data_IF_685609095564
#
_entry.id   IF_685609095564
#
_cell.length_a   1.000
_cell.length_b   1.000
_cell.length_c   1.000
_cell.angle_alpha   90.00
_cell.angle_beta   90.00
_cell.angle_gamma   90.00
#
_symmetry.space_group_name_H-M   'P 1'
#
loop_
_entity.id
_entity.type
_entity.pdbx_description
1 polymer ?
#
# COMPACT_ATOMS: atom_id res chain seq x y z
N UNK A 1 -0.71 -4.77 14.50
CA UNK A 1 -1.49 -3.45 14.06
C UNK A 1 -2.09 -3.45 12.65
N UNK A 2 -3.11 -2.87 12.41
CA UNK A 2 -3.73 -3.10 10.87
C UNK A 2 -3.33 -1.30 10.33
N UNK A 3 -2.36 -1.35 9.28
CA UNK A 3 -2.61 -0.29 8.68
C UNK A 3 -3.88 0.15 8.39
N UNK A 4 -4.19 1.79 8.81
CA UNK A 4 -5.12 2.61 7.91
C UNK A 4 -5.09 2.65 6.88
N UNK A 5 -6.11 3.43 6.44
CA UNK A 5 -5.54 4.36 4.00
C UNK A 5 -5.01 5.28 4.40
N UNK A 6 -5.08 6.22 5.21
CA UNK A 6 -3.70 7.09 5.70
C UNK A 6 -2.68 6.79 5.50
N UNK A 7 -2.33 5.52 6.58
CA UNK A 7 -0.86 5.24 6.66
C UNK A 7 -0.27 4.39 5.60
N UNK A 8 -1.29 3.78 4.74
CA UNK A 8 -1.03 3.45 3.50
C UNK A 8 -0.55 4.34 2.47
N UNK A 9 -1.22 5.35 2.47
CA UNK A 9 -1.11 6.45 1.55
C UNK A 9 0.01 7.25 1.82
N UNK A 10 0.40 7.50 2.94
CA UNK A 10 1.50 7.96 3.49
C UNK A 10 3.03 7.28 3.54
N UNK A 11 2.56 6.34 3.10
CA UNK A 11 4.02 5.29 2.69
C UNK A 11 4.00 5.15 1.38
N UNK A 12 2.67 5.39 0.35
CA UNK A 12 3.38 5.03 -0.66
C UNK A 12 4.16 6.63 -0.79
N UNK A 13 3.10 7.32 -0.55
CA UNK A 13 4.38 8.81 -1.11
C UNK A 13 5.60 9.00 -0.23
N UNK A 14 6.11 8.66 0.88
CA UNK A 14 7.27 8.56 1.45
C UNK A 14 7.95 7.54 0.50
N UNK A 15 7.48 6.59 -0.43
CA UNK A 15 8.33 5.83 -1.02
C UNK A 15 8.68 6.49 -2.10
N UNK A 16 7.82 7.15 -2.81
CA UNK A 16 8.05 8.11 -3.85
C UNK A 16 9.09 9.07 -3.62
N UNK A 17 9.10 9.20 -2.57
CA UNK A 17 10.33 10.35 -1.92
C UNK A 17 11.68 9.68 -1.92
N UNK A 18 11.36 8.27 -2.01
CA UNK A 18 13.00 7.57 -2.22
C UNK A 18 13.34 6.79 -1.19
N UNK A 19 12.37 7.07 0.13
CA UNK A 19 12.58 6.19 1.38
C UNK A 19 13.29 5.17 1.25
N UNK A 20 13.92 3.95 1.85
CA UNK A 20 14.28 3.15 2.63
C UNK A 20 12.80 1.94 3.36
N UNK A 21 12.98 0.83 2.80
CA UNK A 21 11.54 0.07 3.30
C UNK A 21 12.31 -0.28 4.99
N UNK A 22 13.47 -0.21 5.21
CA UNK A 22 13.61 -0.55 6.38
C UNK A 22 13.30 0.71 7.69
N UNK A 23 13.57 1.84 6.98
CA UNK A 23 12.95 2.88 7.13
C UNK A 23 11.34 2.63 7.76
N UNK A 24 10.50 3.06 6.89
CA UNK A 24 9.23 3.10 6.82
C UNK A 24 8.70 1.22 7.87
N UNK A 25 9.30 0.10 7.52
CA UNK A 25 9.00 -0.65 8.24
C UNK A 25 8.92 -0.76 9.82
N UNK A 26 10.32 -0.17 10.49
CA UNK A 26 10.51 0.47 11.98
C UNK A 26 9.46 1.86 12.32
N UNK A 27 9.11 2.18 11.56
CA UNK A 27 8.16 3.90 12.05
C UNK A 27 7.05 3.40 12.07
N UNK A 28 6.54 2.64 10.95
CA UNK A 28 4.83 2.00 11.24
C UNK A 28 4.98 0.37 11.49
N UNK A 29 5.92 -0.21 12.46
CA UNK A 29 6.02 -1.54 12.92
C UNK A 29 5.71 -2.48 11.87
N UNK A 30 5.76 -2.34 10.80
CA UNK A 30 5.07 -3.26 9.41
C UNK A 30 6.30 -4.03 8.76
N UNK A 31 6.15 -6.07 8.56
CA UNK A 31 7.20 -6.05 8.18
C UNK A 31 7.26 -5.77 6.52
N UNK A 32 8.56 -5.46 6.11
CA UNK A 32 9.51 -5.15 4.84
C UNK A 32 8.69 -5.67 3.76
N UNK A 33 8.16 -6.63 3.66
CA UNK A 33 7.77 -8.22 2.88
C UNK A 33 6.15 -7.40 2.31
N UNK A 34 5.40 -7.20 4.01
CA UNK A 34 3.96 -6.60 3.15
C UNK A 34 4.02 -4.96 2.98
N UNK A 35 4.97 -4.13 2.93
CA UNK A 35 5.10 -3.15 2.15
C UNK A 35 5.61 -3.27 1.12
N UNK A 36 6.39 -3.78 0.68
CA UNK A 36 6.64 -4.43 -1.00
C UNK A 36 5.04 -4.56 -1.58
N UNK A 37 4.64 -5.87 -0.91
CA UNK A 37 3.57 -5.97 -1.32
C UNK A 37 2.12 -5.48 -1.45
N UNK A 38 1.97 -4.32 -0.65
CA UNK A 38 1.31 -3.53 -0.82
C UNK A 38 1.49 -2.80 -2.05
N UNK A 39 3.30 -1.89 -2.20
CA UNK A 39 3.20 -1.25 -3.10
C UNK A 39 3.10 -1.62 -4.09
N UNK A 40 3.15 -2.88 -4.68
CA UNK A 40 3.18 -3.39 -5.91
C UNK A 40 1.08 -3.54 -6.52
N UNK A 41 0.47 -3.85 -4.93
CA UNK A 41 -0.51 -3.46 -5.35
C UNK A 41 -0.98 -1.99 -5.55
N UNK A 42 -0.28 -1.02 -5.95
CA UNK A 42 -0.41 0.58 -5.68
C UNK A 42 0.13 0.88 -6.80
N UNK A 43 0.99 0.06 -7.53
CA UNK A 43 1.64 0.57 -8.31
C UNK A 43 0.48 -0.25 -9.79
N UNK A 44 0.15 -1.41 -9.74
CA UNK A 44 -0.82 -2.01 -10.74
C UNK A 44 -1.77 -1.15 -10.85
N UNK A 45 -3.03 -0.72 -9.54
CA UNK A 45 -4.12 -0.39 -9.73
C UNK A 45 -4.37 0.98 -9.10
N UNK A 46 -3.15 1.75 -9.04
CA UNK A 46 -3.55 2.70 -8.75
C UNK A 46 -3.86 2.85 -7.07
N UNK A 47 -3.66 4.31 -6.46
CA UNK A 47 -4.10 4.21 -4.94
C UNK A 47 -5.44 4.11 -4.49
N UNK A 48 -6.56 4.22 -5.18
CA UNK A 48 -7.48 3.86 -4.99
C UNK A 48 -7.93 2.23 -4.80
N UNK A 49 -7.03 1.66 -5.14
CA UNK A 49 -7.18 -0.22 -4.37
C UNK A 49 -6.79 -0.50 -3.33
N UNK A 50 -6.41 1.41 -2.16
CA UNK A 50 -6.06 1.04 -0.79
C UNK A 50 -7.43 1.68 -0.40
N UNK A 51 -8.09 1.99 -1.01
CA UNK A 51 -9.11 3.09 0.05
C UNK A 51 -10.31 2.08 0.43
N UNK A 52 -10.70 1.88 1.53
CA UNK A 52 -11.51 0.86 2.33
C UNK A 52 -13.00 1.86 2.19
N UNK A 53 -14.31 1.04 1.82
CA UNK A 53 -15.23 1.93 1.29
C UNK A 53 -16.04 1.12 0.10
N UNK A 54 -15.47 0.84 -0.87
CA UNK A 54 -16.38 0.10 -1.90
C UNK A 54 -15.66 -1.54 -1.65
N UNK A 55 -16.57 -2.33 -0.94
CA UNK A 55 -16.49 -4.03 -1.78
C UNK A 55 -16.91 -3.88 -3.07
N UNK A 56 -15.49 -3.48 -4.11
CA UNK A 56 -15.38 -3.45 -5.41
C UNK A 56 -15.66 -4.63 -5.89
N UNK A 57 -16.48 -5.39 -6.27
CA UNK A 57 -16.46 -6.56 -7.20
C UNK A 57 -15.27 -6.65 -7.82
N UNK A 58 -14.46 -7.64 -7.92
CA UNK A 58 -12.60 -7.65 -8.11
C UNK A 58 -12.83 -6.81 -9.15
N UNK A 59 -11.70 -5.96 -9.24
CA UNK A 59 -11.49 -5.06 -10.13
C UNK A 59 -11.19 -5.90 -11.80
N UNK A 60 -11.73 -5.88 -12.93
CA UNK A 60 -11.70 -6.22 -14.20
C UNK A 60 -11.04 -6.63 -14.50
N UNK A 61 -9.27 -5.86 -14.27
CA UNK A 61 -7.59 -5.93 -13.75
C UNK A 61 -7.59 -7.37 -13.57
N UNK A 62 -8.27 -7.96 -12.60
CA UNK A 62 -8.02 -9.02 -11.53
C UNK A 62 -8.60 -10.66 -12.42
N UNK A 63 -9.21 -10.20 -13.13
CA UNK A 63 -9.78 -11.48 -13.99
C UNK A 63 -9.08 -12.21 -14.98
N UNK A 64 -8.03 -11.47 -14.97
CA UNK A 64 -7.37 -11.56 -16.77
C UNK A 64 -6.29 -12.68 -16.41
#
# INVERSE_FOLDING_TARGET
MKLTYDDKVQIYELRKQGQKFKQLSNRFGVNASGLKYMLKLIDRYEIEIVKKGKNRDYFPKLKQ
#
